data_IF_155137816005
#
_entry.id   IF_155137816005
#
_cell.length_a   1.000
_cell.length_b   1.000
_cell.length_c   1.000
_cell.angle_alpha   90.00
_cell.angle_beta   90.00
_cell.angle_gamma   90.00
#
_symmetry.space_group_name_H-M   'P 1'
#
loop_
_entity.id
_entity.type
_entity.pdbx_description
1 polymer ?
#
# COMPACT_ATOMS: atom_id res chain seq x y z
N UNK A 1 13.86 -7.84 -12.96
CA UNK A 1 13.90 -7.03 -11.86
C UNK A 1 12.20 -6.81 -11.53
N UNK A 2 11.91 -7.25 -10.26
CA UNK A 2 10.45 -7.13 -9.86
C UNK A 2 9.93 -5.74 -10.04
N UNK A 3 9.19 -5.24 -10.23
CA UNK A 3 8.26 -4.16 -10.85
C UNK A 3 7.02 -4.15 -9.72
N UNK A 4 7.75 -3.26 -8.50
CA UNK A 4 6.35 -2.89 -7.30
C UNK A 4 5.23 -2.21 -7.35
N UNK A 5 3.99 -1.91 -6.93
CA UNK A 5 3.34 -1.65 -6.35
C UNK A 5 3.30 -0.93 -5.12
N UNK A 6 3.40 -0.14 -4.80
CA UNK A 6 3.17 0.19 -3.12
C UNK A 6 1.90 0.98 -3.18
N UNK A 7 1.36 0.44 -1.66
CA UNK A 7 0.29 1.16 -1.14
C UNK A 7 0.76 1.38 0.09
N UNK A 8 0.01 2.64 0.07
CA UNK A 8 0.55 3.42 1.49
C UNK A 8 -0.88 3.32 2.21
N UNK A 9 -0.44 3.09 3.85
CA UNK A 9 -1.24 2.94 5.20
C UNK A 9 -0.53 3.10 5.89
N UNK A 10 -1.70 3.72 6.89
CA UNK A 10 -2.08 4.20 7.60
C UNK A 10 -3.22 4.02 8.46
N UNK A 11 -2.96 4.92 9.50
CA UNK A 11 -4.20 4.49 10.53
C UNK A 11 -5.21 5.24 10.08
N UNK A 12 -6.80 5.07 9.76
CA UNK A 12 -7.94 5.25 9.35
C UNK A 12 -8.03 5.50 7.59
N UNK A 13 -6.90 4.57 7.18
CA UNK A 13 -7.26 3.96 5.90
C UNK A 13 -8.53 3.60 5.51
N UNK A 14 -9.39 4.11 4.24
CA UNK A 14 -10.82 3.79 3.62
C UNK A 14 -10.05 2.24 3.45
N UNK A 15 -11.53 1.38 3.99
CA UNK A 15 -10.72 -0.36 3.28
C UNK A 15 -11.24 -0.56 1.96
N UNK A 16 -12.71 -0.18 1.70
CA UNK A 16 -13.34 -0.03 0.54
C UNK A 16 -12.67 0.16 -0.91
N UNK A 17 -11.84 1.62 -0.41
CA UNK A 17 -11.04 1.87 -1.50
C UNK A 17 -9.77 0.83 -2.15
N UNK A 18 -9.54 0.04 -1.74
CA UNK A 18 -8.26 -0.83 -1.78
C UNK A 18 -8.82 -1.91 -1.93
N UNK A 19 -9.54 -2.28 -2.31
CA UNK A 19 -10.66 -4.10 -1.76
C UNK A 19 -10.10 -4.81 -3.29
N UNK A 20 -11.02 -3.93 -4.11
CA UNK A 20 -10.85 -4.82 -5.57
C UNK A 20 -9.22 -4.74 -6.14
N UNK A 21 -8.46 -3.36 -5.70
CA UNK A 21 -7.21 -3.40 -6.52
C UNK A 21 -6.61 -4.59 -5.71
N UNK A 22 -6.20 -4.58 -4.88
CA UNK A 22 -5.55 -5.38 -3.68
C UNK A 22 -6.22 -6.61 -4.06
N UNK A 23 -7.24 -7.13 -4.23
CA UNK A 23 -7.43 -8.85 -4.36
C UNK A 23 -7.01 -9.11 -5.92
N UNK A 24 -7.62 -8.15 -6.94
CA UNK A 24 -6.83 -8.42 -8.00
C UNK A 24 -4.77 -8.36 -8.29
N UNK A 25 -4.28 -7.24 -7.84
CA UNK A 25 -2.92 -7.66 -7.46
C UNK A 25 -2.13 -8.61 -6.81
N UNK A 26 -3.13 -9.27 -5.99
CA UNK A 26 -2.81 -10.59 -5.26
C UNK A 26 -3.17 -11.70 -6.01
N UNK A 27 -3.73 -11.54 -6.97
CA UNK A 27 -4.45 -12.83 -7.82
C UNK A 27 -3.48 -12.66 -9.08
N UNK A 28 -2.44 -13.30 -8.81
CA UNK A 28 -1.39 -13.47 -9.83
C UNK A 28 -1.82 -14.06 -11.15
N UNK A 29 -2.75 -15.06 -10.83
CA UNK A 29 -3.36 -15.37 -12.34
C UNK A 29 -4.53 -14.76 -12.67
N UNK A 30 -4.59 -13.41 -12.52
CA UNK A 30 -5.69 -12.43 -13.88
C UNK A 30 -4.97 -11.77 -14.75
N UNK A 31 -3.76 -11.90 -14.36
CA UNK A 31 -2.79 -10.70 -15.46
C UNK A 31 -3.16 -11.72 -16.90
N UNK A 32 -3.32 -10.59 -17.48
CA UNK A 32 -3.16 -11.60 -19.86
C UNK A 32 -1.80 -12.24 -19.43
N UNK A 33 -1.69 -13.42 -20.41
CA UNK A 33 -0.92 -14.52 -20.31
C UNK A 33 0.85 -14.18 -20.12
N UNK A 34 0.59 -13.10 -21.01
CA UNK A 34 2.36 -12.27 -21.01
C UNK A 34 2.55 -10.86 -19.92
N UNK A 35 1.99 -10.91 -18.96
CA UNK A 35 1.70 -9.59 -18.03
C UNK A 35 3.04 -9.79 -17.27
N UNK A 36 4.01 -8.73 -16.47
CA UNK A 36 5.11 -9.52 -15.87
C UNK A 36 4.38 -9.67 -14.61
N UNK A 37 5.33 -10.46 -13.66
CA UNK A 37 3.94 -10.64 -12.20
C UNK A 37 4.33 -9.09 -11.56
N UNK A 38 3.98 -8.72 -10.68
CA UNK A 38 3.75 -6.94 -10.05
C UNK A 38 4.01 -8.29 -8.41
N UNK A 39 4.22 -6.93 -7.79
CA UNK A 39 4.25 -7.06 -6.41
C UNK A 39 3.63 -6.44 -5.62
N UNK A 40 2.71 -6.08 -4.98
CA UNK A 40 2.13 -5.27 -3.79
C UNK A 40 3.15 -5.65 -2.35
N UNK A 41 3.37 -4.17 -2.18
CA UNK A 41 4.12 -4.29 -0.93
C UNK A 41 3.26 -3.23 -0.04
N UNK A 42 3.22 -3.06 0.77
CA UNK A 42 2.57 -2.25 2.01
C UNK A 42 3.40 -0.95 2.44
N UNK A 43 3.52 -0.01 2.53
CA UNK A 43 4.54 1.04 3.01
C UNK A 43 3.67 1.69 4.19
N UNK A 44 3.93 1.79 5.27
CA UNK A 44 3.94 2.36 6.39
C UNK A 44 4.91 3.87 6.54
N UNK A 45 4.28 4.83 7.65
CA UNK A 45 5.30 5.45 7.87
C UNK A 45 6.45 4.82 8.85
N UNK A 46 5.87 4.10 9.71
CA UNK A 46 7.01 3.22 10.33
C UNK A 46 6.26 1.52 10.21
N UNK A 47 7.31 0.89 11.27
CA UNK A 47 7.21 -0.43 11.28
C UNK A 47 6.26 -0.90 11.91
N UNK A 48 5.41 0.39 12.78
CA UNK A 48 4.34 -0.66 13.79
C UNK A 48 2.77 -0.33 13.09
N UNK A 49 2.10 -1.80 13.14
CA UNK A 49 1.07 -1.49 12.78
C UNK A 49 -0.23 -0.60 12.99
N UNK A 50 -1.00 -0.40 11.96
CA UNK A 50 -1.62 0.52 11.53
C UNK A 50 -3.20 -0.19 11.63
N UNK A 51 -4.26 0.82 11.60
CA UNK A 51 -5.56 1.03 12.35
C UNK A 51 -6.60 1.13 11.19
N UNK A 52 -7.03 0.12 10.22
CA UNK A 52 -7.68 0.96 9.19
C UNK A 52 -9.58 1.47 9.90
N UNK A 53 -10.04 2.33 9.07
CA UNK A 53 -11.37 2.70 9.27
C UNK A 53 -12.50 1.61 9.39
N UNK A 54 -12.16 0.20 9.26
CA UNK A 54 -12.88 -1.09 9.92
C UNK A 54 -12.59 -1.58 10.66
N UNK A 55 -10.96 -1.26 11.16
CA UNK A 55 -10.86 -1.73 11.88
C UNK A 55 -10.16 -2.95 11.92
N UNK A 56 -9.45 -3.23 10.52
CA UNK A 56 -8.63 -3.94 10.37
C UNK A 56 -6.90 -3.87 10.76
N UNK A 57 -6.29 -4.49 11.61
CA UNK A 57 -4.79 -4.09 12.05
C UNK A 57 -4.06 -4.81 10.83
N UNK A 58 -3.09 -3.74 9.93
CA UNK A 58 -2.04 -4.11 8.98
C UNK A 58 -0.85 -3.86 9.60
N UNK A 59 -0.29 -4.86 9.32
CA UNK A 59 1.40 -4.65 9.42
C UNK A 59 1.93 -4.27 8.33
N UNK A 60 2.86 -2.75 8.38
CA UNK A 60 3.55 -2.44 6.72
C UNK A 60 4.63 -3.34 6.90
N UNK A 61 4.46 -4.04 5.24
CA UNK A 61 6.24 -4.73 4.89
C UNK A 61 7.03 -3.67 5.07
N UNK A 62 7.07 -2.66 4.73
CA UNK A 62 8.07 -1.37 5.08
C UNK A 62 8.11 -0.73 4.98
N UNK A 63 8.85 0.46 5.40
CA UNK A 63 8.65 2.16 5.85
C UNK A 63 9.10 2.74 4.48
N UNK A 64 8.19 4.01 4.65
CA UNK A 64 8.78 4.99 3.62
C UNK A 64 10.12 5.14 2.89
N UNK A 65 11.02 5.17 4.29
CA UNK A 65 12.69 5.34 3.92
C UNK A 65 13.50 4.14 2.60
N UNK A 66 12.78 3.12 3.26
CA UNK A 66 12.82 2.07 2.38
C UNK A 66 12.48 1.80 0.79
N UNK A 67 11.17 2.59 0.45
CA UNK A 67 10.79 2.78 -0.68
C UNK A 67 12.03 2.29 -1.62
N UNK A 68 11.97 1.76 -2.86
CA UNK A 68 13.14 2.38 -3.87
C UNK A 68 12.25 2.64 -5.38
N UNK A 69 12.36 4.10 -5.56
CA UNK A 69 11.82 4.86 -6.83
C UNK A 69 11.79 4.03 -8.07
N UNK A 70 12.97 3.46 -8.35
CA UNK A 70 13.23 2.71 -9.24
C UNK A 70 12.96 1.83 -10.26
N UNK A 71 12.48 1.14 -9.06
CA UNK A 71 11.12 0.16 -8.52
C UNK A 71 10.11 0.11 -9.02
N UNK A 72 9.67 1.03 -8.80
CA UNK A 72 7.91 1.83 -8.14
C UNK A 72 7.28 1.83 -9.79
N UNK A 73 6.16 0.58 -9.81
CA UNK A 73 5.11 0.82 -11.34
C UNK A 73 4.33 1.65 -11.04
N UNK A 74 3.74 2.09 -9.27
CA UNK A 74 2.91 2.57 -8.79
C UNK A 74 3.00 2.78 -7.18
N UNK A 75 2.40 4.15 -6.79
CA UNK A 75 2.18 4.13 -5.71
C UNK A 75 0.96 4.34 -5.54
N UNK A 76 0.20 3.64 -4.30
CA UNK A 76 -1.48 3.70 -4.12
C UNK A 76 -1.81 4.62 -3.02
N UNK A 77 -2.37 6.12 -2.92
CA UNK A 77 -2.90 6.46 -2.05
C UNK A 77 -4.22 6.47 -1.66
N UNK A 78 -4.76 5.80 -0.66
CA UNK A 78 -6.07 5.55 -0.68
C UNK A 78 -6.61 6.42 0.56
N UNK A 79 -7.57 7.18 0.28
CA UNK A 79 -8.63 8.10 1.44
C UNK A 79 -8.45 7.91 2.73
N UNK A 80 -8.91 8.44 3.43
CA UNK A 80 -8.72 8.21 4.74
C UNK A 80 -8.72 10.05 5.70
N UNK A 81 -9.33 9.64 6.97
CA UNK A 81 -9.89 11.02 7.81
C UNK A 81 -8.53 11.79 8.33
N UNK A 82 -7.27 10.83 8.49
CA UNK A 82 -5.88 11.13 9.33
C UNK A 82 -5.26 11.95 8.21
N UNK A 83 -5.44 12.48 6.65
CA UNK A 83 -4.58 13.01 5.80
C UNK A 83 -4.24 14.22 6.35
N UNK A 84 -4.85 14.86 7.27
CA UNK A 84 -4.19 16.02 7.61
C UNK A 84 -3.99 16.24 8.80
N UNK A 85 -3.52 14.90 9.37
CA UNK A 85 -3.26 14.91 10.64
C UNK A 85 -1.66 15.19 10.76
N UNK A 86 -1.25 16.27 11.67
CA UNK A 86 0.38 16.51 11.67
C UNK A 86 1.73 15.38 11.80
N UNK A 87 1.35 14.36 12.03
CA UNK A 87 2.06 12.79 12.44
C UNK A 87 2.32 12.43 10.98
N UNK A 88 0.78 12.47 9.75
CA UNK A 88 1.51 11.91 9.04
C UNK A 88 1.98 12.62 7.95
N UNK A 89 2.77 13.54 8.34
CA UNK A 89 3.53 14.63 7.51
C UNK A 89 4.94 14.75 8.08
N UNK A 90 5.38 14.05 8.96
CA UNK A 90 6.96 13.39 9.74
C UNK A 90 7.35 12.76 8.99
N UNK A 91 7.97 13.52 7.63
CA UNK A 91 9.43 12.51 6.60
C UNK A 91 10.84 12.89 8.00
#
# INVERSE_FOLDING_TARGET
>A
MKDTVYLYVFDGLADWEIGYLTAELGRRELFFTDAPPVQLTTVGQTSYPVLTMGGLKVLPDITIDEVQSEQALALILPGGDSWLDPEQHRA
#
